data_IF_434817238855
#
_entry.id   IF_434817238855
#
_cell.length_a   1.000
_cell.length_b   1.000
_cell.length_c   1.000
_cell.angle_alpha   90.00
_cell.angle_beta   90.00
_cell.angle_gamma   90.00
#
_symmetry.space_group_name_H-M   'P 1'
#
loop_
_entity.id
_entity.type
_entity.pdbx_description
1 polymer ?
#
# COMPACT_ATOMS: atom_id res chain seq x y z
N UNK A 1 5.10 14.36 -5.39
CA UNK A 1 5.99 13.01 -6.02
C UNK A 1 4.71 12.34 -5.89
N UNK A 2 4.50 10.86 -6.65
CA UNK A 2 3.90 9.46 -6.50
C UNK A 2 4.48 8.76 -5.19
N UNK A 3 5.32 9.13 -5.29
CA UNK A 3 5.75 8.49 -3.29
C UNK A 3 4.83 9.16 -2.28
N UNK A 4 4.53 10.35 -2.19
CA UNK A 4 3.97 11.33 -1.32
C UNK A 4 1.99 11.06 -1.23
N UNK A 5 1.83 10.77 -2.74
CA UNK A 5 0.05 10.32 -2.92
C UNK A 5 -0.54 9.47 -1.79
N UNK A 6 -1.67 9.97 -1.67
CA UNK A 6 -2.47 8.62 -0.81
C UNK A 6 -2.26 7.25 -1.08
N UNK A 7 -2.15 7.04 -2.07
CA UNK A 7 -1.85 5.65 -2.50
C UNK A 7 -0.47 5.27 -2.15
N UNK A 8 0.81 5.91 -2.43
CA UNK A 8 1.65 5.14 -2.17
C UNK A 8 1.99 5.86 -0.58
N UNK A 9 1.47 6.95 -0.04
CA UNK A 9 1.34 7.46 1.46
C UNK A 9 2.92 7.66 1.96
N UNK A 10 3.55 7.47 1.21
CA UNK A 10 5.24 7.99 1.92
C UNK A 10 5.54 6.65 2.47
N UNK A 11 4.87 5.44 1.98
CA UNK A 11 5.34 3.84 2.96
C UNK A 11 5.72 3.21 1.41
N UNK A 12 6.55 2.05 1.75
CA UNK A 12 7.33 1.27 1.13
C UNK A 12 6.41 -0.20 1.47
N UNK A 13 4.93 0.04 1.13
CA UNK A 13 4.40 -0.91 0.91
C UNK A 13 3.19 -0.19 0.00
N UNK A 14 2.15 -1.53 -0.55
CA UNK A 14 0.99 -0.99 -1.16
C UNK A 14 -0.09 -1.81 -0.98
N UNK A 15 -1.13 -1.35 -0.84
CA UNK A 15 -2.34 -1.78 -0.19
C UNK A 15 -3.47 -2.18 -1.79
N UNK A 16 -3.62 -3.53 -2.20
CA UNK A 16 -3.99 -3.87 -3.24
C UNK A 16 -6.09 -3.73 -2.73
N UNK A 17 -6.48 -3.54 -1.79
CA UNK A 17 -7.42 -3.81 -1.29
C UNK A 17 -7.80 -4.84 -1.07
N UNK A 18 -9.50 -4.90 -0.81
CA UNK A 18 -9.91 -6.73 -0.16
C UNK A 18 -11.14 -7.19 -1.09
N UNK A 19 -10.78 -8.00 -0.93
CA UNK A 19 -11.79 -9.12 -1.31
C UNK A 19 -12.50 -10.54 -0.04
N UNK A 20 -13.78 -10.03 -0.19
CA UNK A 20 -15.11 -10.54 0.37
C UNK A 20 -14.86 -12.32 -0.22
N UNK A 21 -14.86 -13.37 0.32
CA UNK A 21 -15.14 -14.87 -0.18
C UNK A 21 -15.78 -15.73 0.94
N UNK A 22 -16.81 -16.20 0.19
CA UNK A 22 -17.81 -17.07 0.95
C UNK A 22 -16.75 -18.64 1.14
N UNK A 23 -16.77 -19.38 2.50
CA UNK A 23 -16.21 -20.61 2.22
C UNK A 23 -17.68 -21.66 2.14
N UNK A 24 -17.08 -23.14 1.99
CA UNK A 24 -18.44 -23.93 1.90
C UNK A 24 -19.99 -24.02 2.60
N UNK A 25 -19.44 -23.00 3.95
CA UNK A 25 -20.64 -23.46 5.04
C UNK A 25 -21.48 -22.20 4.59
N UNK A 26 -21.02 -20.78 3.62
CA UNK A 26 -21.54 -20.15 4.03
C UNK A 26 -20.98 -18.69 5.23
N UNK A 27 -19.89 -18.93 5.93
CA UNK A 27 -18.96 -18.04 6.07
C UNK A 27 -18.28 -17.16 5.30
N UNK A 28 -18.62 -15.98 5.34
CA UNK A 28 -17.99 -14.98 4.39
C UNK A 28 -16.24 -14.44 5.38
N UNK A 29 -15.32 -14.43 4.95
CA UNK A 29 -14.13 -13.97 5.17
C UNK A 29 -13.73 -12.93 4.02
N UNK A 30 -13.08 -11.80 5.25
CA UNK A 30 -12.67 -10.87 4.14
C UNK A 30 -10.82 -10.68 4.52
N UNK A 31 -10.48 -10.64 3.24
CA UNK A 31 -8.84 -10.50 2.94
C UNK A 31 -8.82 -9.60 2.50
N UNK A 32 -7.66 -8.46 3.10
CA UNK A 32 -6.90 -7.66 2.97
C UNK A 32 -5.96 -8.04 2.72
N UNK A 33 -5.30 -7.51 0.94
CA UNK A 33 -3.82 -7.58 0.92
C UNK A 33 -3.17 -6.50 0.71
N UNK A 34 -1.40 -6.50 1.61
CA UNK A 34 -0.57 -5.86 1.53
C UNK A 34 0.38 -6.79 0.80
N UNK A 35 1.21 -5.40 -0.26
CA UNK A 35 2.47 -6.12 -0.77
C UNK A 35 3.59 -5.27 -0.14
N UNK A 36 4.34 -5.62 0.71
CA UNK A 36 5.98 -5.06 0.96
C UNK A 36 6.59 -5.44 -0.50
N UNK A 37 7.11 -4.21 -0.59
CA UNK A 37 8.08 -3.22 -1.84
C UNK A 37 9.34 -2.65 -1.14
N UNK A 38 10.07 -2.20 -2.44
CA UNK A 38 10.98 -0.87 -2.06
C UNK A 38 10.63 0.21 -3.34
N UNK A 39 10.19 1.26 -3.33
CA UNK A 39 10.39 2.31 -4.01
C UNK A 39 11.37 2.95 -3.82
N UNK A 40 11.74 3.30 -5.32
CA UNK A 40 13.08 4.25 -5.82
C UNK A 40 12.62 5.28 -6.52
N UNK A 41 13.64 6.38 -6.18
CA UNK A 41 13.70 7.68 -6.52
C UNK A 41 14.32 7.57 -8.20
N UNK A 42 14.00 7.34 -9.10
CA UNK A 42 14.03 7.82 -10.60
C UNK A 42 15.44 8.19 -10.84
N UNK A 43 15.39 9.69 -10.38
CA UNK A 43 16.31 10.76 -10.76
C UNK A 43 18.01 9.76 -10.14
N UNK A 44 17.60 9.67 -8.37
CA UNK A 44 19.21 9.24 -8.11
C UNK A 44 18.92 7.86 -7.96
N UNK A 45 18.27 6.54 -8.29
CA UNK A 45 18.35 5.39 -8.15
C UNK A 45 18.20 4.86 -6.60
N UNK A 46 18.01 5.92 -5.60
CA UNK A 46 18.24 5.21 -4.34
C UNK A 46 16.74 5.15 -3.72
N UNK A 47 16.57 4.28 -2.66
CA UNK A 47 15.37 3.94 -2.19
C UNK A 47 14.79 5.38 -1.38
N UNK A 48 13.68 5.78 -1.95
CA UNK A 48 12.58 7.20 -1.06
C UNK A 48 12.79 6.83 0.68
N UNK A 49 13.71 7.79 1.38
CA UNK A 49 13.81 7.64 2.66
C UNK A 49 12.73 8.46 3.59
N UNK A 50 12.19 7.31 4.09
CA UNK A 50 11.04 8.01 4.92
C UNK A 50 11.90 7.34 6.58
N UNK A 51 12.28 8.52 7.32
CA UNK A 51 12.51 8.73 8.98
C UNK A 51 13.72 7.72 8.81
N UNK A 52 14.34 6.84 10.06
CA UNK A 52 14.83 6.12 10.15
C UNK A 52 14.48 4.54 9.46
N UNK A 53 14.39 4.79 8.09
CA UNK A 53 13.83 3.23 7.88
C UNK A 53 14.94 1.86 7.73
N UNK A 54 14.28 1.18 8.24
CA UNK A 54 15.09 -0.02 8.73
C UNK A 54 15.02 -1.24 7.24
N UNK A 55 15.87 -1.89 7.22
CA UNK A 55 16.22 -2.46 6.25
C UNK A 55 14.56 -3.59 5.65
N UNK A 56 14.94 -3.67 3.92
CA UNK A 56 13.24 -4.41 3.88
C UNK A 56 13.19 -5.49 4.35
N UNK A 57 14.23 -6.68 4.77
CA UNK A 57 14.18 -7.60 5.78
C UNK A 57 13.49 -7.76 6.97
N UNK A 58 13.57 -6.44 7.41
CA UNK A 58 13.20 -6.31 8.52
C UNK A 58 11.11 -5.95 8.89
N UNK A 59 11.87 -4.92 7.97
CA UNK A 59 10.14 -4.16 7.26
C UNK A 59 9.09 -4.81 7.33
N UNK A 60 9.45 -6.02 6.26
CA UNK A 60 8.49 -7.00 5.50
C UNK A 60 8.10 -7.81 6.32
N UNK A 61 8.76 -8.19 7.42
CA UNK A 61 8.45 -8.84 8.33
C UNK A 61 7.26 -8.09 9.89
N UNK A 62 6.97 -7.09 9.50
CA UNK A 62 6.03 -6.32 10.60
C UNK A 62 4.75 -6.68 9.90
N UNK A 63 4.03 -6.97 11.41
CA UNK A 63 2.81 -7.72 11.53
C UNK A 63 1.76 -6.75 11.76
N UNK A 64 2.18 -5.21 11.96
CA UNK A 64 1.39 -4.43 12.69
C UNK A 64 1.43 -3.05 11.46
N UNK A 65 0.39 -3.08 10.32
CA UNK A 65 0.37 -2.01 9.33
C UNK A 65 -0.72 -0.85 9.83
N UNK A 66 -0.24 0.19 9.83
CA UNK A 66 -0.90 1.49 10.24
C UNK A 66 -0.42 2.59 8.95
N UNK A 67 -1.25 2.73 8.34
CA UNK A 67 -1.25 4.37 7.33
C UNK A 67 -2.38 5.30 6.91
N UNK A 68 -2.57 5.77 7.71
CA UNK A 68 -3.86 6.96 7.85
C UNK A 68 -4.26 7.29 6.16
N UNK A 69 -5.43 7.41 6.24
CA UNK A 69 -5.59 7.63 5.04
C UNK A 69 -5.70 7.18 3.39
N UNK A 70 -4.83 6.26 3.77
CA UNK A 70 -4.03 5.30 2.69
C UNK A 70 -4.72 4.61 1.30
N UNK A 71 -5.00 5.34 0.58
CA UNK A 71 -5.08 4.26 -0.91
C UNK A 71 -5.20 3.51 -1.11
N UNK A 72 -5.71 2.31 -1.92
CA UNK A 72 -6.35 1.23 -2.50
C UNK A 72 -5.30 1.38 -4.23
N UNK A 73 -4.22 0.76 -4.01
CA UNK A 73 -3.34 1.14 -5.29
C UNK A 73 -4.44 -0.03 -6.21
N UNK A 74 -4.45 0.75 -7.84
CA UNK A 74 -5.28 -0.28 -8.99
C UNK A 74 -3.46 0.14 -9.74
N UNK A 75 -3.02 1.13 -10.42
CA UNK A 75 -2.08 0.43 -11.28
C UNK A 75 -1.49 1.96 -11.06
N UNK A 76 -0.10 1.82 -11.89
CA UNK A 76 0.99 2.56 -11.72
C UNK A 76 0.48 4.63 -12.22
N UNK A 77 -0.57 4.40 -13.37
CA UNK A 77 -1.34 5.11 -14.24
C UNK A 77 -2.17 6.30 -13.17
N UNK A 78 -2.62 5.57 -11.66
CA UNK A 78 -3.88 6.06 -10.72
C UNK A 78 -2.59 7.28 -9.94
N UNK A 79 -1.73 6.86 -9.88
CA UNK A 79 -0.94 7.90 -9.27
C UNK A 79 -0.59 9.26 -9.41
N UNK A 80 -1.22 10.42 -8.70
CA UNK A 80 -1.02 11.88 -9.15
C UNK A 80 -2.78 12.13 -9.62
N UNK A 81 -3.04 11.52 -10.01
CA UNK A 81 -4.48 11.28 -10.82
C UNK A 81 -5.89 10.50 -9.80
N UNK A 82 -5.30 10.29 -8.33
CA UNK A 82 -6.23 8.96 -8.05
C UNK A 82 -7.41 9.67 -7.37
N UNK A 83 -7.94 10.91 -7.42
CA UNK A 83 -9.42 11.41 -7.74
C UNK A 83 -10.39 10.56 -9.07
N UNK A 84 -9.74 10.36 -9.86
CA UNK A 84 -9.99 9.47 -10.92
C UNK A 84 -10.67 8.14 -11.26
N UNK A 85 -10.01 7.43 -10.13
CA UNK A 85 -9.98 6.03 -9.62
C UNK A 85 -10.85 6.02 -8.25
N UNK A 86 -11.06 4.80 -7.76
CA UNK A 86 -12.04 4.25 -6.91
C UNK A 86 -11.10 4.49 -5.75
N UNK A 87 -11.78 5.70 -4.54
CA UNK A 87 -11.25 5.81 -3.56
C UNK A 87 -11.85 4.43 -2.25
N UNK A 88 -10.62 3.75 -2.45
CA UNK A 88 -11.29 2.56 -1.47
C UNK A 88 -9.93 2.81 -0.35
N UNK A 89 -10.25 3.05 0.94
CA UNK A 89 -9.17 3.46 1.99
C UNK A 89 -8.62 2.45 2.67
N UNK A 90 -7.33 1.88 2.94
CA UNK A 90 -7.18 1.11 4.09
C UNK A 90 -7.68 1.13 5.45
N UNK A 91 -8.44 -0.06 6.02
CA UNK A 91 -8.81 0.02 7.45
C UNK A 91 -8.16 0.78 8.65
N UNK A 92 -8.46 1.29 9.49
CA UNK A 92 -7.24 1.58 10.95
C UNK A 92 -6.93 0.14 11.57
#
# INVERSE_FOLDING_TARGET
SDFSGRVVNNDHFLYWGEVIKPAEDGTEYQFQVIEHTEFIDDASFQPFKGGKMEPYAKRCSGTKITSAEKLMYICKNQLGIEKEYEQKVLPD
#
